data_IF_319892095806
#
_entry.id   IF_319892095806
#
_cell.length_a   1.000
_cell.length_b   1.000
_cell.length_c   1.000
_cell.angle_alpha   90.00
_cell.angle_beta   90.00
_cell.angle_gamma   90.00
#
_symmetry.space_group_name_H-M   'P 1'
#
loop_
_entity.id
_entity.type
_entity.pdbx_description
1 polymer ?
#
# COMPACT_ATOMS: atom_id res chain seq x y z
N UNK A 1 -60.27 -10.13 -60.10
CA UNK A 1 -58.85 -10.76 -59.74
C UNK A 1 -58.16 -9.48 -58.95
N UNK A 2 -58.38 -9.60 -57.55
CA UNK A 2 -57.98 -8.62 -56.84
C UNK A 2 -57.02 -8.48 -56.78
N UNK A 3 -56.75 -7.03 -57.35
CA UNK A 3 -54.93 -6.74 -56.94
C UNK A 3 -55.05 -5.76 -54.99
N UNK A 4 -54.07 -6.71 -54.29
CA UNK A 4 -54.15 -6.22 -52.88
C UNK A 4 -53.05 -5.23 -53.08
N UNK A 5 -54.24 -3.54 -52.31
CA UNK A 5 -54.03 -2.91 -51.05
C UNK A 5 -53.32 -3.12 -50.29
N UNK A 6 -53.42 -1.99 -49.12
CA UNK A 6 -52.71 -0.69 -49.02
C UNK A 6 -52.49 -0.44 -48.23
N UNK A 7 -51.46 -0.17 -47.85
CA UNK A 7 -49.75 -0.01 -47.13
C UNK A 7 -50.51 0.22 -45.09
N UNK A 8 -50.94 -0.51 -44.20
CA UNK A 8 -51.17 -0.33 -43.46
C UNK A 8 -50.43 -0.96 -42.10
N UNK A 9 -49.54 0.11 -41.77
CA UNK A 9 -48.77 -0.03 -40.28
C UNK A 9 -49.86 -0.11 -38.95
N UNK A 10 -49.86 -1.40 -38.58
CA UNK A 10 -50.02 -1.67 -37.31
C UNK A 10 -48.58 -2.25 -36.73
N UNK A 11 -48.08 -1.38 -35.31
CA UNK A 11 -47.18 -2.31 -34.65
C UNK A 11 -46.39 -0.87 -33.71
N UNK A 12 -47.17 -0.42 -32.79
CA UNK A 12 -46.79 0.10 -31.12
C UNK A 12 -46.19 1.25 -30.86
N UNK A 13 -47.11 2.44 -31.07
CA UNK A 13 -46.25 3.43 -30.29
C UNK A 13 -46.19 2.55 -28.59
N UNK A 14 -45.13 2.56 -27.88
CA UNK A 14 -44.83 2.83 -26.47
C UNK A 14 -43.65 3.21 -26.43
N UNK A 15 -43.89 4.30 -25.68
CA UNK A 15 -42.78 5.45 -25.48
C UNK A 15 -41.36 4.90 -24.98
N UNK A 16 -39.84 5.36 -25.42
CA UNK A 16 -38.63 5.49 -24.67
C UNK A 16 -38.56 5.62 -23.19
N UNK A 17 -38.11 4.68 -22.17
CA UNK A 17 -38.42 4.88 -21.01
C UNK A 17 -37.10 6.42 -21.15
N UNK A 18 -37.32 7.24 -20.25
CA UNK A 18 -36.63 8.52 -20.06
C UNK A 18 -34.90 7.74 -18.82
N UNK A 19 -34.72 6.62 -18.69
CA UNK A 19 -33.59 5.79 -18.24
C UNK A 19 -32.44 5.39 -18.78
N UNK A 20 -32.63 5.60 -20.25
CA UNK A 20 -31.61 5.25 -21.30
C UNK A 20 -30.65 6.34 -21.74
N UNK A 21 -30.99 7.50 -21.51
CA UNK A 21 -30.45 8.70 -22.30
C UNK A 21 -29.41 9.19 -21.09
N UNK A 22 -29.42 9.19 -20.10
CA UNK A 22 -28.72 9.32 -18.97
C UNK A 22 -27.45 8.19 -19.11
N UNK A 23 -27.24 7.84 -19.47
CA UNK A 23 -26.05 6.92 -19.43
C UNK A 23 -24.60 6.97 -20.27
N UNK A 24 -25.30 7.69 -21.54
CA UNK A 24 -24.21 8.65 -23.22
C UNK A 24 -24.01 9.60 -22.68
N UNK A 25 -24.52 10.35 -21.91
CA UNK A 25 -23.54 11.78 -21.08
C UNK A 25 -23.08 12.08 -20.32
N UNK A 26 -22.39 11.20 -20.09
CA UNK A 26 -21.09 11.23 -19.25
C UNK A 26 -19.71 11.02 -19.75
N UNK A 27 -19.28 11.12 -21.14
CA UNK A 27 -18.35 11.17 -21.66
C UNK A 27 -17.64 12.27 -22.68
N UNK A 28 -17.74 13.39 -21.48
CA UNK A 28 -17.31 14.67 -21.76
C UNK A 28 -17.00 15.31 -20.32
N UNK A 29 -15.58 14.99 -20.19
CA UNK A 29 -14.69 15.46 -19.08
C UNK A 29 -14.04 14.50 -18.38
N UNK A 30 -13.14 13.89 -19.06
CA UNK A 30 -11.94 13.10 -18.55
C UNK A 30 -11.29 14.41 -17.92
N UNK A 31 -10.40 14.23 -16.95
CA UNK A 31 -10.26 14.95 -15.81
C UNK A 31 -8.28 14.84 -16.59
N UNK A 32 -8.04 15.82 -17.13
CA UNK A 32 -6.55 16.27 -17.59
C UNK A 32 -5.62 14.97 -16.99
N UNK A 33 -4.96 14.25 -17.96
CA UNK A 33 -4.08 13.37 -17.22
C UNK A 33 -3.45 14.25 -17.01
N UNK A 34 -3.12 13.94 -15.31
CA UNK A 34 -1.32 14.80 -14.88
C UNK A 34 -0.81 14.24 -15.55
N UNK A 35 0.82 14.72 -15.38
CA UNK A 35 1.78 14.59 -16.23
C UNK A 35 2.69 13.63 -15.83
N UNK A 36 2.70 12.40 -17.22
CA UNK A 36 3.78 11.21 -16.60
C UNK A 36 4.45 11.26 -15.30
N UNK A 37 4.04 10.51 -14.39
CA UNK A 37 4.82 10.38 -12.96
C UNK A 37 5.53 8.96 -13.39
N UNK A 38 6.96 9.40 -14.01
CA UNK A 38 8.33 8.66 -13.92
C UNK A 38 7.45 7.21 -12.26
N UNK A 39 7.75 6.06 -13.19
CA UNK A 39 7.73 4.77 -12.63
C UNK A 39 8.81 5.08 -11.76
N UNK A 40 8.73 4.65 -10.04
CA UNK A 40 9.79 4.67 -8.73
C UNK A 40 10.42 3.21 -9.68
N UNK A 41 11.47 3.37 -9.58
CA UNK A 41 12.70 1.56 -9.24
C UNK A 41 12.14 1.02 -9.48
N UNK A 42 11.65 1.00 -7.72
CA UNK A 42 10.89 -0.25 -7.33
C UNK A 42 9.69 -0.95 -8.21
N UNK A 43 9.02 0.27 -8.38
CA UNK A 43 7.51 -0.22 -9.58
C UNK A 43 7.87 -0.98 -10.98
N UNK A 44 9.35 -0.65 -10.95
CA UNK A 44 9.93 -0.77 -12.34
C UNK A 44 10.16 -2.53 -12.40
N UNK A 45 11.18 -2.97 -10.99
CA UNK A 45 11.34 -3.84 -10.36
C UNK A 45 10.53 -4.89 -10.16
N UNK A 46 9.08 -3.94 -9.57
CA UNK A 46 7.78 -4.79 -9.32
C UNK A 46 7.79 -5.55 -10.88
N UNK A 47 7.16 -4.65 -11.71
CA UNK A 47 6.72 -5.16 -12.49
C UNK A 47 7.32 -5.95 -13.64
N UNK A 48 8.91 -5.91 -13.50
CA UNK A 48 9.75 -6.91 -14.34
C UNK A 48 9.58 -8.40 -13.64
N UNK A 49 9.77 -8.09 -12.06
CA UNK A 49 9.26 -9.41 -11.95
C UNK A 49 7.86 -9.90 -11.78
N UNK A 50 6.74 -9.19 -11.76
CA UNK A 50 5.40 -9.75 -11.92
C UNK A 50 5.04 -10.52 -13.53
N UNK A 51 5.73 -9.80 -14.18
CA UNK A 51 5.33 -9.90 -15.86
C UNK A 51 6.44 -11.27 -16.32
N UNK A 52 7.85 -11.19 -15.90
CA UNK A 52 8.88 -11.69 -16.40
C UNK A 52 10.22 -13.20 -15.47
N UNK A 53 9.04 -12.54 -14.28
CA UNK A 53 9.78 -13.59 -12.99
C UNK A 53 11.23 -13.06 -12.80
N UNK A 54 11.79 -12.00 -13.22
CA UNK A 54 12.92 -11.36 -13.20
C UNK A 54 13.63 -11.55 -11.68
N UNK A 55 14.81 -11.98 -11.45
CA UNK A 55 15.73 -12.60 -10.37
C UNK A 55 16.14 -11.57 -10.03
N UNK A 56 17.14 -10.67 -11.08
CA UNK A 56 17.73 -9.28 -10.71
C UNK A 56 16.86 -8.32 -10.34
N UNK A 57 15.48 -8.13 -10.91
CA UNK A 57 14.84 -7.06 -10.05
C UNK A 57 14.31 -7.21 -9.02
N UNK A 58 13.76 -8.53 -8.72
CA UNK A 58 13.95 -9.43 -7.62
C UNK A 58 14.58 -9.15 -6.14
N UNK A 59 16.15 -8.89 -6.50
CA UNK A 59 17.19 -9.13 -5.64
C UNK A 59 17.59 -7.42 -5.19
N UNK A 60 16.91 -6.64 -6.59
CA UNK A 60 17.18 -5.39 -6.25
C UNK A 60 15.75 -4.61 -5.07
N UNK A 61 14.74 -5.49 -5.28
CA UNK A 61 13.41 -5.07 -4.30
C UNK A 61 13.88 -5.69 -2.75
N UNK A 62 14.74 -7.16 -2.90
CA UNK A 62 15.29 -7.77 -1.84
C UNK A 62 16.33 -6.77 -0.94
N UNK A 63 17.34 -6.25 -1.55
CA UNK A 63 18.22 -5.24 -1.17
C UNK A 63 17.87 -3.91 -0.49
N UNK A 64 16.69 -3.21 -1.35
CA UNK A 64 15.98 -2.05 -0.97
C UNK A 64 14.69 -2.90 0.32
N UNK A 65 14.14 -3.60 0.37
CA UNK A 65 13.32 -3.94 1.26
C UNK A 65 13.75 -4.40 2.50
N UNK A 66 13.96 -5.38 3.01
CA UNK A 66 15.02 -6.55 3.65
C UNK A 66 15.28 -5.78 4.64
N UNK A 67 16.32 -5.18 4.78
CA UNK A 67 17.02 -3.75 6.08
C UNK A 67 15.79 -3.11 6.35
N UNK A 68 15.20 -2.45 5.58
CA UNK A 68 13.48 -1.72 6.10
C UNK A 68 12.32 -2.50 6.81
N UNK A 69 12.28 -3.22 6.50
CA UNK A 69 11.20 -4.37 6.67
C UNK A 69 11.92 -5.36 8.05
N UNK A 70 13.42 -5.62 8.19
CA UNK A 70 13.99 -5.80 9.17
C UNK A 70 13.41 -5.02 10.13
N UNK A 71 14.02 -3.82 10.10
CA UNK A 71 14.00 -2.87 11.20
C UNK A 71 12.24 -2.55 11.82
N UNK A 72 11.35 -2.27 11.16
CA UNK A 72 10.00 -2.00 10.75
C UNK A 72 9.91 -3.40 12.13
N UNK A 73 10.28 -4.25 12.08
CA UNK A 73 9.44 -5.83 12.85
C UNK A 73 10.15 -5.76 14.17
N UNK A 74 11.87 -6.00 14.18
CA UNK A 74 12.57 -5.17 15.53
C UNK A 74 11.83 -4.39 16.07
N UNK A 75 11.27 -3.18 16.02
CA UNK A 75 10.32 -2.09 16.64
C UNK A 75 9.54 -2.35 17.22
N UNK A 76 8.57 -3.58 16.65
CA UNK A 76 7.87 -4.25 17.67
C UNK A 76 8.51 -5.51 18.85
N UNK A 77 9.80 -5.52 19.01
CA UNK A 77 10.13 -6.59 20.45
C UNK A 77 10.78 -7.61 19.72
N UNK A 78 10.41 -8.18 18.80
CA UNK A 78 10.62 -8.99 17.59
C UNK A 78 12.36 -9.25 17.94
N UNK A 79 12.86 -10.73 18.34
CA UNK A 79 14.42 -10.67 18.24
C UNK A 79 14.99 -10.77 16.78
N UNK A 80 16.28 -10.53 16.63
CA UNK A 80 16.77 -10.37 15.17
C UNK A 80 16.94 -11.40 14.29
N UNK A 81 16.82 -12.43 14.74
CA UNK A 81 16.92 -13.56 14.01
C UNK A 81 15.30 -14.13 13.62
N UNK A 82 14.03 -13.86 14.61
CA UNK A 82 12.85 -13.98 14.51
C UNK A 82 12.60 -12.94 13.29
N UNK A 83 12.84 -12.12 13.27
CA UNK A 83 12.61 -10.28 12.34
C UNK A 83 13.31 -11.04 10.68
N UNK A 84 14.43 -11.79 11.10
CA UNK A 84 15.00 -12.26 9.62
C UNK A 84 14.38 -13.06 8.77
N UNK A 85 13.70 -14.24 9.46
CA UNK A 85 12.89 -15.30 9.01
C UNK A 85 11.41 -14.57 8.80
N UNK A 86 10.90 -13.47 9.65
CA UNK A 86 9.93 -12.80 8.80
C UNK A 86 10.15 -12.29 7.44
N UNK A 87 10.80 -11.34 7.55
CA UNK A 87 11.61 -10.72 6.41
C UNK A 87 11.71 -11.59 5.51
N UNK A 88 12.43 -12.68 5.52
CA UNK A 88 12.45 -13.80 4.12
C UNK A 88 10.88 -14.43 3.25
N UNK A 89 9.93 -14.79 4.76
CA UNK A 89 8.59 -15.12 4.45
C UNK A 89 7.77 -13.90 3.47
N UNK A 90 7.79 -12.65 4.40
CA UNK A 90 7.62 -11.69 3.54
C UNK A 90 8.40 -11.22 1.89
N UNK A 91 9.13 -11.73 1.93
CA UNK A 91 9.89 -11.54 0.49
C UNK A 91 9.39 -12.94 -0.22
N UNK A 92 9.61 -14.10 -0.21
CA UNK A 92 8.84 -14.99 -0.71
C UNK A 92 7.16 -14.99 -0.95
N UNK A 93 6.92 -14.03 0.00
CA UNK A 93 5.02 -13.74 -0.69
C UNK A 93 5.35 -13.07 -1.53
N UNK A 94 6.04 -11.88 -1.43
CA UNK A 94 6.31 -10.94 -2.83
C UNK A 94 6.55 -11.81 -4.08
N UNK A 95 7.79 -12.20 -4.04
CA UNK A 95 7.87 -12.97 -5.39
C UNK A 95 6.87 -13.85 -5.81
N UNK A 96 6.17 -14.94 -4.82
CA UNK A 96 4.85 -15.93 -5.09
C UNK A 96 3.57 -14.48 -5.85
N UNK A 97 3.33 -13.66 -4.93
CA UNK A 97 2.30 -12.62 -5.57
C UNK A 97 2.44 -11.48 -6.45
N UNK A 98 3.47 -11.49 -7.01
CA UNK A 98 4.50 -10.52 -7.80
C UNK A 98 2.77 -10.45 -8.92
N UNK A 99 2.41 -11.36 -9.27
CA UNK A 99 1.40 -11.68 -10.16
C UNK A 99 0.22 -10.52 -10.05
N UNK A 100 -0.27 -10.42 -8.45
CA UNK A 100 -1.28 -9.72 -7.87
C UNK A 100 -1.14 -8.23 -7.90
N UNK A 101 -0.04 -7.56 -8.18
CA UNK A 101 0.45 -6.49 -7.96
C UNK A 101 -0.40 -5.55 -9.09
N UNK A 102 -0.52 -4.21 -8.99
CA UNK A 102 -0.92 -3.32 -9.65
C UNK A 102 -0.97 -1.81 -9.40
N UNK A 103 0.50 -1.52 -9.95
CA UNK A 103 0.53 0.11 -9.99
C UNK A 103 -0.63 0.88 -10.13
N UNK A 104 -2.08 0.55 -10.50
CA UNK A 104 -3.08 1.53 -10.61
C UNK A 104 -3.21 1.53 -8.64
N UNK A 105 -3.14 0.54 -8.52
CA UNK A 105 -4.25 0.23 -7.10
C UNK A 105 -3.14 0.33 -5.80
N UNK A 106 -1.85 0.35 -5.60
CA UNK A 106 -1.32 1.02 -4.45
C UNK A 106 0.40 1.02 -5.23
N UNK A 107 1.15 1.84 -4.63
CA UNK A 107 2.67 1.35 -4.33
C UNK A 107 2.87 0.56 -4.47
N UNK A 108 4.50 -0.32 -4.88
CA UNK A 108 4.91 -1.00 -3.94
C UNK A 108 5.45 -1.54 -2.61
N UNK A 109 5.54 -0.34 -2.32
CA UNK A 109 6.24 -0.24 -0.88
C UNK A 109 5.35 -0.53 0.23
N UNK A 110 3.83 0.26 0.00
CA UNK A 110 2.18 -0.24 0.59
C UNK A 110 2.01 -1.04 0.43
N UNK A 111 2.02 -1.87 -0.50
CA UNK A 111 1.74 -3.21 -0.53
C UNK A 111 2.87 -4.78 -0.03
N UNK A 112 4.19 -4.65 -0.26
CA UNK A 112 5.14 -4.94 0.70
C UNK A 112 4.56 -4.99 1.92
N UNK A 113 4.45 -4.06 2.82
CA UNK A 113 4.73 -3.60 4.32
C UNK A 113 3.40 -4.14 4.43
N UNK A 114 2.19 -3.97 3.79
CA UNK A 114 1.34 -4.65 4.03
C UNK A 114 1.20 -6.43 4.19
N UNK A 115 1.84 -6.40 3.26
CA UNK A 115 2.49 -8.20 3.78
C UNK A 115 2.72 -8.32 4.71
N UNK A 116 3.72 -7.58 5.17
CA UNK A 116 4.81 -7.57 6.15
C UNK A 116 4.11 -7.53 7.62
N UNK A 117 3.13 -6.78 7.60
CA UNK A 117 2.34 -6.54 8.69
C UNK A 117 1.46 -7.66 8.88
N UNK A 118 0.71 -7.98 7.98
CA UNK A 118 -0.07 -9.53 8.10
C UNK A 118 0.82 -10.42 8.89
N UNK A 119 1.90 -10.74 7.98
CA UNK A 119 2.80 -11.92 8.87
C UNK A 119 3.48 -11.76 10.23
N UNK A 120 3.48 -10.08 10.32
CA UNK A 120 3.68 -10.15 11.87
C UNK A 120 3.01 -10.38 12.94
N UNK A 121 1.71 -9.81 12.67
CA UNK A 121 0.26 -10.13 13.35
C UNK A 121 0.28 -11.92 13.45
N UNK A 122 0.48 -12.63 12.16
CA UNK A 122 0.36 -13.96 12.34
C UNK A 122 1.20 -14.74 13.11
N UNK A 123 2.74 -13.95 13.28
CA UNK A 123 3.40 -14.76 14.69
C UNK A 123 3.03 -14.21 15.82
N UNK A 124 2.85 -12.80 16.10
CA UNK A 124 2.61 -12.57 17.53
C UNK A 124 1.05 -13.55 17.86
N UNK A 125 0.38 -13.77 17.03
CA UNK A 125 -1.06 -14.81 17.70
C UNK A 125 -0.59 -15.83 17.51
N UNK A 126 0.56 -16.27 17.08
CA UNK A 126 0.99 -18.27 17.21
C UNK A 126 1.45 -17.93 18.92
N UNK A 127 2.48 -16.65 19.14
CA UNK A 127 3.27 -17.15 20.45
C UNK A 127 2.30 -16.27 21.44
N UNK A 128 1.32 -15.64 21.32
CA UNK A 128 -0.11 -15.68 22.38
C UNK A 128 -0.82 -16.92 22.56
N UNK A 129 -0.37 -18.60 21.92
CA UNK A 129 -1.38 -19.26 22.33
C UNK A 129 0.18 -19.82 23.10
N UNK A 130 -0.55 -20.29 24.51
CA UNK A 130 0.52 -20.99 25.59
C UNK A 130 1.38 -22.38 25.04
N UNK A 131 2.49 -22.17 24.39
CA UNK A 131 3.65 -23.03 24.24
C UNK A 131 4.84 -22.62 25.30
N UNK A 132 5.20 -23.66 26.13
CA UNK A 132 6.56 -23.10 27.11
C UNK A 132 7.76 -22.26 26.65
N UNK A 133 8.17 -21.24 27.43
CA UNK A 133 9.18 -20.76 27.29
C UNK A 133 10.60 -21.03 26.87
N UNK A 134 11.90 -20.53 25.62
CA UNK A 134 12.74 -20.91 25.94
C UNK A 134 13.47 -19.76 25.07
N UNK A 135 14.29 -19.07 25.48
CA UNK A 135 15.38 -18.17 25.13
C UNK A 135 15.49 -17.05 24.53
N UNK A 136 15.34 -16.01 25.02
CA UNK A 136 16.26 -14.75 24.37
C UNK A 136 17.31 -14.42 24.63
N UNK A 137 17.82 -14.67 23.22
CA UNK A 137 19.08 -14.31 22.60
C UNK A 137 18.94 -12.52 22.25
N UNK A 138 19.45 -11.60 22.81
CA UNK A 138 19.60 -10.29 22.53
C UNK A 138 20.82 -10.41 21.60
N UNK A 139 20.85 -10.63 20.66
CA UNK A 139 21.89 -10.06 19.49
C UNK A 139 21.25 -8.42 19.13
N UNK A 140 21.87 -7.74 19.48
CA UNK A 140 22.13 -6.34 18.80
C UNK A 140 22.89 -6.14 17.94
N UNK A 141 22.91 -6.26 16.30
CA UNK A 141 23.27 -6.31 14.83
C UNK A 141 23.38 -4.75 14.84
N UNK A 142 24.42 -4.14 14.66
CA UNK A 142 24.38 -2.95 13.81
C UNK A 142 24.45 -2.93 12.36
N UNK A 143 23.46 -2.00 12.01
CA UNK A 143 23.33 -2.11 10.16
C UNK A 143 25.09 -1.72 9.51
N UNK A 144 25.51 -2.59 8.54
CA UNK A 144 26.61 -1.68 7.42
C UNK A 144 26.52 -0.09 7.36
N UNK A 145 27.13 0.28 7.96
CA UNK A 145 27.81 2.09 8.00
C UNK A 145 27.11 2.97 6.94
N UNK A 146 27.90 2.26 5.60
CA UNK A 146 27.20 3.25 4.80
C UNK A 146 25.94 3.18 4.49
N UNK A 147 24.84 2.11 4.61
CA UNK A 147 23.48 1.86 4.33
C UNK A 147 22.89 2.49 5.75
N UNK A 148 23.49 2.48 7.07
CA UNK A 148 22.65 3.18 7.96
C UNK A 148 22.64 5.01 8.12
N UNK A 149 23.75 5.61 7.50
CA UNK A 149 23.79 6.99 7.68
C UNK A 149 22.37 7.25 6.50
N UNK A 150 22.47 6.84 5.41
CA UNK A 150 21.38 7.13 4.10
C UNK A 150 20.24 6.47 4.56
N UNK A 151 19.97 5.86 5.35
CA UNK A 151 19.00 5.38 5.87
C UNK A 151 18.21 6.68 7.35
N UNK A 152 19.07 6.71 8.26
CA UNK A 152 19.32 7.87 9.32
C UNK A 152 18.64 9.00 8.32
N UNK A 153 19.27 9.34 7.54
CA UNK A 153 18.81 10.79 6.96
C UNK A 153 17.47 10.98 6.56
N UNK A 154 17.49 9.63 5.74
CA UNK A 154 15.57 9.70 5.12
C UNK A 154 14.86 9.98 6.29
N UNK A 155 14.94 9.05 7.36
CA UNK A 155 14.18 8.87 8.73
C UNK A 155 14.37 10.29 9.43
N UNK A 156 15.10 11.16 9.50
CA UNK A 156 15.03 12.34 9.97
C UNK A 156 14.62 13.62 9.28
N UNK A 157 14.73 13.35 7.71
CA UNK A 157 13.42 13.97 7.04
C UNK A 157 11.90 14.04 6.89
N UNK A 158 11.66 12.60 7.15
CA UNK A 158 10.17 12.00 7.38
C UNK A 158 9.82 12.14 8.94
N UNK A 159 10.67 12.21 9.84
CA UNK A 159 10.39 12.87 10.94
C UNK A 159 10.12 14.40 11.06
N UNK A 160 10.58 15.18 10.30
CA UNK A 160 10.50 16.53 10.15
C UNK A 160 8.90 16.55 9.33
N UNK A 161 8.61 16.15 8.00
CA UNK A 161 7.56 15.94 7.39
C UNK A 161 6.12 15.67 8.02
N UNK A 162 6.68 14.27 9.12
CA UNK A 162 5.58 14.37 10.20
C UNK A 162 5.33 14.98 11.48
N UNK A 163 6.27 15.75 11.32
CA UNK A 163 5.83 17.18 12.65
C UNK A 163 5.23 18.53 12.21
N UNK A 164 4.88 18.28 10.43
CA UNK A 164 4.37 19.36 10.13
C UNK A 164 2.72 19.18 10.08
N UNK A 165 2.61 18.01 10.01
CA UNK A 165 0.90 16.93 9.88
C UNK A 165 0.47 17.68 11.01
N UNK A 166 -1.15 18.38 10.63
CA UNK A 166 -2.11 18.27 11.84
C UNK A 166 -2.11 17.44 12.97
N UNK A 167 -2.33 17.65 13.61
CA UNK A 167 -2.51 16.43 14.95
C UNK A 167 -3.21 15.02 14.40
N UNK A 168 -4.48 15.18 14.38
CA UNK A 168 -5.44 14.38 14.22
C UNK A 168 -4.82 13.62 12.94
N UNK A 169 -3.77 13.92 12.03
CA UNK A 169 -3.93 13.30 10.60
C UNK A 169 -2.77 12.48 11.19
N UNK A 170 -1.59 13.26 11.85
CA UNK A 170 -0.22 12.54 12.46
C UNK A 170 -0.41 11.27 13.43
N UNK A 171 -1.45 11.49 14.11
CA UNK A 171 -1.98 10.49 15.36
C UNK A 171 -2.32 9.38 14.14
N UNK A 172 -3.12 9.42 13.76
CA UNK A 172 -3.74 8.23 12.72
C UNK A 172 -2.40 7.82 11.38
N UNK A 173 -2.00 8.35 11.43
CA UNK A 173 -0.27 7.81 10.76
C UNK A 173 0.55 6.95 11.42
N UNK A 174 0.90 7.76 12.81
CA UNK A 174 1.63 6.64 13.85
C UNK A 174 0.83 5.88 13.90
N UNK A 175 -0.41 5.79 14.43
CA UNK A 175 -1.03 4.91 15.16
C UNK A 175 -1.07 3.81 13.83
N UNK A 176 -1.07 3.76 12.65
CA UNK A 176 -1.02 2.82 11.74
C UNK A 176 0.37 2.22 11.29
N UNK A 177 1.01 2.94 11.15
CA UNK A 177 2.59 2.93 10.46
C UNK A 177 3.81 2.64 11.56
N UNK A 178 3.35 3.24 12.76
CA UNK A 178 4.30 3.46 13.72
C UNK A 178 4.05 2.64 15.01
N UNK A 179 2.93 2.66 15.23
CA UNK A 179 2.22 1.69 16.33
C UNK A 179 1.61 0.11 15.77
N UNK A 180 1.95 -0.24 14.82
CA UNK A 180 1.95 -1.40 14.28
C UNK A 180 0.19 -1.65 14.53
N UNK A 181 -1.10 -0.91 14.54
CA UNK A 181 -2.25 -1.09 14.36
C UNK A 181 -3.01 -0.76 13.21
N UNK A 182 -3.77 -1.78 12.94
CA UNK A 182 -4.79 -2.12 12.00
C UNK A 182 -5.77 -1.44 12.03
N UNK A 183 -6.19 -0.68 10.60
CA UNK A 183 -7.18 0.20 11.05
C UNK A 183 -8.47 0.25 11.59
N UNK A 184 -8.77 -1.84 11.80
CA UNK A 184 -9.57 -1.72 12.72
C UNK A 184 -9.11 -1.91 14.23
N UNK A 185 -7.62 -2.15 14.70
CA UNK A 185 -7.38 -2.31 15.63
C UNK A 185 -7.24 -0.27 16.28
N UNK A 186 -7.16 0.30 15.21
CA UNK A 186 -7.03 2.09 15.40
C UNK A 186 -8.53 2.17 15.89
N UNK A 187 -9.72 1.66 14.91
CA UNK A 187 -11.17 1.75 15.63
C UNK A 187 -11.50 1.88 16.74
N UNK A 188 -10.78 0.13 17.08
CA UNK A 188 -11.19 -0.43 18.72
C UNK A 188 -10.75 0.57 19.35
N UNK A 189 -9.10 1.16 19.46
CA UNK A 189 -8.82 2.13 20.51
C UNK A 189 -9.03 3.16 20.30
N UNK A 190 -9.28 3.68 18.98
CA UNK A 190 -10.46 5.57 19.34
C UNK A 190 -11.62 5.90 19.17
N UNK A 191 -12.30 4.52 19.05
CA UNK A 191 -13.78 4.99 18.53
C UNK A 191 -14.10 5.63 17.02
N UNK A 192 -13.25 5.78 16.58
CA UNK A 192 -13.31 6.14 15.29
C UNK A 192 -13.75 5.91 14.18
N UNK A 193 -14.91 5.63 13.17
CA UNK A 193 -15.64 5.36 12.38
C UNK A 193 -14.31 4.97 11.31
N UNK A 194 -13.88 3.96 10.62
CA UNK A 194 -13.63 3.73 9.99
C UNK A 194 -13.33 4.65 8.25
N UNK A 195 -14.14 5.09 7.86
CA UNK A 195 -14.39 5.87 7.26
C UNK A 195 -13.36 7.24 7.34
N UNK A 196 -13.34 7.76 8.36
CA UNK A 196 -12.86 8.66 9.56
C UNK A 196 -11.83 8.35 9.16
N UNK A 197 -11.20 7.40 9.91
CA UNK A 197 -9.27 6.63 9.80
C UNK A 197 -8.88 6.87 8.44
N UNK A 198 -9.65 5.82 7.55
CA UNK A 198 -9.44 6.01 6.46
C UNK A 198 -8.84 7.15 5.93
N UNK A 199 -9.81 8.39 5.90
CA UNK A 199 -9.74 9.56 5.06
C UNK A 199 -8.46 10.37 5.86
N UNK A 200 -8.57 10.65 7.42
CA UNK A 200 -7.17 11.34 7.79
C UNK A 200 -5.68 10.57 7.19
N UNK A 201 -5.47 9.24 7.51
CA UNK A 201 -4.43 8.51 6.78
C UNK A 201 -4.31 9.36 5.33
N UNK A 202 -5.44 8.83 4.66
CA UNK A 202 -5.12 9.35 2.88
C UNK A 202 -4.55 10.95 2.73
N UNK A 203 -5.11 11.78 3.59
CA UNK A 203 -4.86 12.78 3.70
C UNK A 203 -3.45 13.47 4.28
N UNK A 204 -3.11 12.65 5.43
CA UNK A 204 -1.89 12.41 5.67
C UNK A 204 -0.91 12.29 4.66
N UNK A 205 -1.04 10.87 4.29
CA UNK A 205 -0.03 10.54 3.17
C UNK A 205 0.39 11.46 2.10
N UNK A 206 -1.16 12.01 1.55
CA UNK A 206 -1.14 13.15 0.56
C UNK A 206 0.15 14.29 0.75
N UNK A 207 -0.30 14.98 1.77
CA UNK A 207 0.48 15.63 2.69
C UNK A 207 2.31 15.86 2.05
N UNK A 208 2.56 13.91 3.45
CA UNK A 208 3.69 14.14 3.05
C UNK A 208 4.39 13.74 1.44
N UNK A 209 3.63 12.99 0.73
CA UNK A 209 3.97 12.88 -0.72
C UNK A 209 4.58 14.42 -1.44
N UNK A 210 3.68 15.37 -0.69
CA UNK A 210 3.99 16.84 -0.95
C UNK A 210 5.24 17.25 -0.74
N UNK A 211 5.59 17.69 0.59
CA UNK A 211 6.39 18.24 1.43
C UNK A 211 7.89 17.48 1.14
N UNK A 212 7.60 15.98 1.02
CA UNK A 212 9.08 14.98 0.96
C UNK A 212 9.22 14.74 -1.03
N UNK A 213 8.60 15.42 -1.58
CA UNK A 213 8.65 15.59 -3.17
C UNK A 213 9.46 16.84 -3.65
N UNK A 214 8.99 18.00 -2.45
CA UNK A 214 9.89 19.23 -2.79
C UNK A 214 11.07 19.29 -2.16
N UNK A 215 11.13 18.78 -0.89
CA UNK A 215 12.71 18.78 -0.51
C UNK A 215 13.48 17.56 -1.10
N UNK A 216 13.51 16.78 -2.14
CA UNK A 216 13.83 16.09 -3.10
C UNK A 216 14.14 16.86 -4.21
N UNK A 217 13.71 17.89 -4.25
CA UNK A 217 13.76 18.40 -6.09
C UNK A 217 14.79 19.68 -5.86
N UNK A 218 15.19 20.48 -4.41
CA UNK A 218 16.20 21.08 -3.88
C UNK A 218 17.90 20.42 -3.82
#
# INVERSE_FOLDING_TARGET
MLAFDDHDLHGNSAGISPVAAAVVTRLKEAPALKPTQELSDQTIWMLAVRDARDRAAFGRLFDHFAPRLKAMIMRSGMAADQAEDVVQDVMLTVWRKAGMFDPARAQVSAWIYQIARNRQIDVIRRETRPVPEELSQETSCEPAADQALALEQEAAQLRAALAELPEAQRTMVEQAYLGDLTHGEIRVNTGLPLGTIKSRIRLALEKLRHDLKELRAQ
#
